data_IF_449134090565
#
_entry.id   IF_449134090565
#
_cell.length_a   1.000
_cell.length_b   1.000
_cell.length_c   1.000
_cell.angle_alpha   90.00
_cell.angle_beta   90.00
_cell.angle_gamma   90.00
#
_symmetry.space_group_name_H-M   'P 1'
#
loop_
_entity.id
_entity.type
_entity.pdbx_description
1 polymer ?
#
# COMPACT_ATOMS: atom_id res chain seq x y z
N UNK A 1 5.21 -15.98 -9.24
CA UNK A 1 4.59 -14.99 -9.12
C UNK A 1 5.31 -13.58 -8.73
N UNK A 2 6.22 -13.74 -7.50
CA UNK A 2 7.36 -12.76 -7.29
C UNK A 2 8.16 -12.15 -8.54
N UNK A 3 8.77 -12.88 -8.99
CA UNK A 3 9.50 -12.57 -10.48
C UNK A 3 8.74 -11.50 -11.52
N UNK A 4 7.47 -11.76 -11.31
CA UNK A 4 6.33 -10.84 -12.48
C UNK A 4 6.08 -9.64 -11.88
N UNK A 5 5.84 -9.50 -10.89
CA UNK A 5 5.89 -8.25 -10.38
C UNK A 5 6.77 -7.32 -9.79
N UNK A 6 8.07 -7.97 -9.96
CA UNK A 6 8.82 -7.00 -10.20
C UNK A 6 9.38 -6.76 -11.46
N UNK A 7 8.89 -7.04 -12.78
CA UNK A 7 9.45 -6.96 -13.87
C UNK A 7 8.02 -5.36 -14.51
N UNK A 8 7.10 -5.66 -13.55
CA UNK A 8 6.49 -4.71 -14.22
C UNK A 8 5.86 -3.55 -12.67
N UNK A 9 7.21 -3.76 -12.39
CA UNK A 9 7.46 -2.48 -11.15
C UNK A 9 6.07 -2.69 -10.11
N UNK A 10 5.69 -3.52 -9.99
CA UNK A 10 4.85 -3.93 -8.99
C UNK A 10 5.37 -3.99 -7.32
N UNK A 11 5.08 -3.21 -6.72
CA UNK A 11 5.40 -3.67 -5.21
C UNK A 11 4.41 -4.22 -4.55
N UNK A 12 5.11 -5.75 -3.90
CA UNK A 12 4.42 -6.20 -2.86
C UNK A 12 3.21 -5.64 -1.89
N UNK A 13 2.76 -5.62 -1.76
CA UNK A 13 2.19 -5.09 -0.10
C UNK A 13 2.33 -6.52 1.07
N UNK A 14 3.53 -6.31 1.79
CA UNK A 14 3.04 -7.27 2.84
C UNK A 14 2.99 -6.67 4.02
N UNK A 15 1.51 -7.49 4.41
CA UNK A 15 0.68 -7.24 5.47
C UNK A 15 0.42 -8.09 6.31
N UNK A 16 -0.14 -8.51 7.76
CA UNK A 16 -0.96 -9.70 8.22
C UNK A 16 -1.86 -9.11 7.93
N UNK A 17 -2.99 -10.21 7.73
CA UNK A 17 -4.26 -10.37 7.14
C UNK A 17 -5.14 -10.86 8.44
N UNK A 18 -4.81 -11.43 9.73
CA UNK A 18 -5.07 -11.80 10.63
C UNK A 18 -4.75 -10.61 11.77
N UNK A 19 -5.76 -10.20 12.56
CA UNK A 19 -5.15 -9.36 13.93
C UNK A 19 -4.10 -10.47 14.83
N UNK A 20 -4.39 -11.28 14.92
CA UNK A 20 -3.88 -12.20 15.85
C UNK A 20 -1.92 -12.98 15.67
N UNK A 21 -2.13 -12.71 14.21
CA UNK A 21 -0.59 -13.12 13.43
C UNK A 21 0.34 -12.71 14.54
N UNK A 22 0.27 -12.02 15.23
CA UNK A 22 1.66 -11.31 16.22
C UNK A 22 1.57 -12.51 17.33
N UNK A 23 0.53 -12.91 18.16
CA UNK A 23 0.77 -13.90 19.17
C UNK A 23 1.15 -15.24 18.67
N UNK A 24 0.51 -15.55 17.34
CA UNK A 24 0.95 -16.67 16.52
C UNK A 24 2.52 -16.87 16.16
N UNK A 25 2.58 -15.82 15.71
CA UNK A 25 4.51 -15.94 15.31
C UNK A 25 4.82 -16.23 16.65
N UNK A 26 4.70 -15.18 17.70
CA UNK A 26 5.48 -15.09 18.86
C UNK A 26 5.00 -16.97 19.91
N UNK A 27 3.74 -17.91 19.31
CA UNK A 27 3.97 -19.10 19.66
C UNK A 27 4.57 -20.13 18.63
N UNK A 28 5.15 -19.53 17.79
CA UNK A 28 6.30 -20.51 17.10
C UNK A 28 5.20 -20.81 15.60
N UNK A 29 4.07 -20.55 15.64
CA UNK A 29 3.29 -20.51 14.38
C UNK A 29 4.22 -20.41 13.26
N UNK A 30 4.94 -19.59 12.84
CA UNK A 30 6.12 -19.60 11.35
C UNK A 30 6.59 -20.64 11.40
N UNK A 31 7.26 -22.11 12.04
CA UNK A 31 7.76 -22.96 12.05
C UNK A 31 6.62 -24.29 11.79
N UNK A 32 5.82 -24.15 12.95
CA UNK A 32 4.99 -25.27 13.06
C UNK A 32 4.04 -24.90 11.88
N UNK A 33 3.25 -24.07 11.19
CA UNK A 33 2.06 -23.58 10.32
C UNK A 33 2.72 -22.67 9.37
N UNK A 34 4.44 -23.23 9.03
CA UNK A 34 4.72 -21.79 7.94
C UNK A 34 3.93 -21.98 6.80
N UNK A 35 3.01 -22.94 6.54
CA UNK A 35 1.68 -22.70 4.76
C UNK A 35 1.28 -21.72 5.23
N UNK A 36 0.51 -21.46 6.08
CA UNK A 36 -0.82 -20.39 6.36
C UNK A 36 -0.22 -19.28 6.76
N UNK A 37 0.79 -19.28 7.89
CA UNK A 37 1.71 -18.18 8.16
C UNK A 37 2.17 -17.52 7.16
N UNK A 38 2.75 -17.85 6.34
CA UNK A 38 3.35 -17.59 5.12
C UNK A 38 2.35 -16.76 4.03
N UNK A 39 1.32 -17.10 4.44
CA UNK A 39 0.61 -16.79 3.13
C UNK A 39 -0.33 -15.45 3.90
N UNK A 40 -0.91 -15.62 5.07
CA UNK A 40 -1.97 -14.56 6.16
C UNK A 40 -0.89 -13.60 7.09
N UNK A 41 0.27 -13.97 7.57
CA UNK A 41 0.97 -13.30 9.06
C UNK A 41 2.18 -13.31 8.09
N UNK A 42 2.90 -12.90 6.68
CA UNK A 42 3.86 -12.46 6.49
C UNK A 42 4.67 -11.61 7.01
N UNK A 43 4.10 -10.61 7.63
CA UNK A 43 5.05 -9.46 8.20
C UNK A 43 5.69 -9.91 9.57
N UNK A 44 4.37 -10.86 10.19
CA UNK A 44 5.03 -11.48 11.63
C UNK A 44 5.90 -12.56 11.64
N UNK A 45 5.93 -13.07 10.47
CA UNK A 45 7.12 -14.31 10.06
C UNK A 45 8.45 -13.48 9.57
N UNK A 46 8.32 -11.96 9.33
CA UNK A 46 9.52 -11.85 8.58
C UNK A 46 9.58 -12.52 7.06
N UNK A 47 9.07 -12.71 6.73
CA UNK A 47 8.86 -12.97 5.11
C UNK A 47 8.34 -12.55 4.12
N UNK A 48 8.46 -11.12 4.22
CA UNK A 48 8.25 -10.25 3.37
C UNK A 48 9.60 -10.27 2.42
N UNK A 49 9.00 -9.77 1.15
CA UNK A 49 10.34 -9.67 0.24
C UNK A 49 11.06 -7.90 0.25
N UNK A 50 12.34 -7.88 0.09
CA UNK A 50 13.05 -7.24 -0.03
C UNK A 50 12.21 -5.53 -0.72
N UNK A 51 11.50 -6.28 -1.34
CA UNK A 51 10.81 -4.37 -2.12
C UNK A 51 9.29 -4.65 -1.85
N UNK A 52 9.31 -5.45 -0.75
CA UNK A 52 7.85 -5.44 -0.42
C UNK A 52 7.27 -3.65 0.76
N UNK A 53 6.21 -3.10 0.80
CA UNK A 53 6.16 -2.45 1.04
C UNK A 53 5.12 -3.09 2.54
N UNK A 54 5.03 -1.95 3.55
CA UNK A 54 4.13 -2.62 5.09
C UNK A 54 3.23 -1.54 5.09
N UNK A 55 2.52 -0.44 4.25
CA UNK A 55 1.83 0.71 4.06
C UNK A 55 0.85 -0.07 2.76
N UNK A 56 -0.19 -0.19 3.25
CA UNK A 56 -1.19 -0.17 2.27
C UNK A 56 -2.06 1.08 2.04
N UNK A 57 -0.92 1.20 1.20
CA UNK A 57 -1.24 3.04 0.19
C UNK A 57 -2.00 3.00 -0.56
N UNK A 58 -3.63 3.78 -0.57
CA UNK A 58 -4.59 3.38 -1.12
C UNK A 58 -3.66 4.66 -2.56
N UNK A 59 -4.40 3.62 -3.71
CA UNK A 59 -3.78 4.40 -5.37
C UNK A 59 -4.04 5.43 -5.02
N UNK A 60 -3.10 6.76 -5.05
CA UNK A 60 -3.40 7.90 -5.00
C UNK A 60 -4.30 8.24 -6.08
N UNK A 61 -5.60 8.25 -5.76
CA UNK A 61 -7.17 9.19 -7.04
C UNK A 61 -8.14 8.96 -5.74
N UNK A 62 -9.27 9.69 -6.58
CA UNK A 62 -10.22 9.70 -6.03
C UNK A 62 -11.13 8.46 -6.98
N UNK A 63 -11.81 7.82 -6.14
CA UNK A 63 -12.41 6.50 -6.56
C UNK A 63 -14.06 6.45 -6.68
N UNK A 64 -14.41 7.41 -5.68
CA UNK A 64 -16.36 7.64 -6.06
C UNK A 64 -16.66 8.46 -6.83
N UNK A 65 -16.90 8.51 -7.26
CA UNK A 65 -17.67 8.64 -8.75
C UNK A 65 -19.19 9.52 -8.74
N UNK A 66 -19.75 9.02 -7.54
CA UNK A 66 -20.80 9.57 -6.95
C UNK A 66 -20.97 10.38 -6.29
N UNK A 67 -19.89 10.14 -5.42
CA UNK A 67 -19.50 11.53 -3.95
C UNK A 67 -18.37 12.30 -4.60
N UNK A 68 -18.48 13.66 -4.68
CA UNK A 68 -17.61 14.88 -4.70
C UNK A 68 -16.45 14.40 -3.74
N UNK A 69 -15.62 14.02 -3.91
CA UNK A 69 -14.57 13.74 -2.78
C UNK A 69 -14.14 15.14 -2.20
N UNK A 70 -14.08 16.05 -2.69
CA UNK A 70 -13.46 17.41 -2.93
C UNK A 70 -14.37 17.94 -1.61
N UNK A 71 -16.28 17.96 -1.73
CA UNK A 71 -17.18 18.32 -1.21
C UNK A 71 -16.84 17.55 0.43
N UNK A 72 -16.91 16.26 0.37
CA UNK A 72 -16.50 15.68 1.61
C UNK A 72 -15.43 15.99 2.36
N UNK A 73 -14.65 15.88 1.74
CA UNK A 73 -13.38 16.62 2.88
C UNK A 73 -12.85 17.87 2.97
N UNK A 74 -13.72 19.03 2.55
CA UNK A 74 -14.07 19.97 3.26
C UNK A 74 -14.89 20.52 4.42
N UNK A 75 -16.20 19.24 4.24
CA UNK A 75 -17.12 18.39 5.46
C UNK A 75 -15.81 18.01 7.08
N UNK A 76 -14.80 17.76 6.51
CA UNK A 76 -14.16 17.15 7.50
C UNK A 76 -14.44 15.44 7.53
N UNK A 77 -14.89 14.93 6.54
CA UNK A 77 -14.63 13.46 6.73
C UNK A 77 -14.42 12.96 6.44
N UNK A 78 -12.68 13.31 6.09
CA UNK A 78 -10.97 12.98 6.37
C UNK A 78 -10.89 12.29 7.92
N UNK A 79 -11.25 12.91 8.85
CA UNK A 79 -11.27 12.70 10.33
C UNK A 79 -12.54 11.74 10.96
N UNK A 80 -13.56 12.04 10.53
CA UNK A 80 -15.39 12.08 10.86
C UNK A 80 -15.38 10.37 10.26
N UNK A 81 -14.97 10.14 9.15
CA UNK A 81 -15.22 8.78 8.34
C UNK A 81 -13.77 8.20 7.35
N UNK A 82 -12.48 8.07 8.11
CA UNK A 82 -11.52 7.58 7.45
C UNK A 82 -11.21 6.86 6.97
N UNK A 83 -11.93 5.74 7.35
CA UNK A 83 -12.53 4.35 6.78
C UNK A 83 -12.80 4.82 5.06
N UNK A 84 -13.86 5.12 5.45
CA UNK A 84 -14.46 5.20 4.01
C UNK A 84 -13.46 6.42 3.06
N UNK A 85 -13.06 7.35 3.78
CA UNK A 85 -12.68 8.10 2.85
C UNK A 85 -11.04 7.76 2.24
N UNK A 86 -10.50 7.03 3.67
CA UNK A 86 -9.39 6.09 2.53
C UNK A 86 -9.48 5.53 1.65
N UNK A 87 -10.42 4.86 1.37
CA UNK A 87 -10.70 4.03 0.32
C UNK A 87 -11.41 4.57 -0.98
N UNK A 88 -11.54 5.72 -0.90
CA UNK A 88 -12.90 6.16 -1.68
C UNK A 88 -12.34 7.69 -2.11
N UNK A 89 -11.64 8.24 -1.23
CA UNK A 89 -11.56 9.89 -1.34
C UNK A 89 -9.90 10.20 -1.15
N UNK A 90 -8.62 9.30 -1.38
CA UNK A 90 -7.34 9.22 -0.88
C UNK A 90 -7.02 10.39 -1.36
N UNK A 91 -6.92 10.75 -2.36
CA UNK A 91 -6.38 12.06 -2.94
C UNK A 91 -6.81 13.35 -1.80
N UNK A 92 -8.03 13.16 -2.23
CA UNK A 92 -9.05 14.49 -1.88
C UNK A 92 -8.47 14.59 -0.15
N UNK A 93 -8.20 13.61 0.68
CA UNK A 93 -7.89 13.41 2.16
C UNK A 93 -6.54 13.64 2.28
N UNK A 94 -5.75 13.87 1.05
CA UNK A 94 -4.47 13.79 1.15
C UNK A 94 -3.64 12.97 1.93
N UNK A 95 -4.09 11.29 2.01
CA UNK A 95 -3.72 10.56 2.68
C UNK A 95 -2.96 9.30 1.43
N UNK A 96 -2.56 9.81 0.35
CA UNK A 96 -1.50 8.76 -0.56
C UNK A 96 -0.78 10.19 -0.94
N UNK A 97 0.19 9.31 -0.86
CA UNK A 97 1.22 9.90 -2.01
C UNK A 97 1.44 8.97 -3.49
N UNK A 98 1.49 9.86 -4.75
CA UNK A 98 2.03 8.98 -5.94
C UNK A 98 3.23 8.70 -5.29
N UNK A 99 3.33 7.15 -5.72
CA UNK A 99 4.79 7.10 -5.95
C UNK A 99 5.92 7.92 -6.73
N UNK A 100 5.81 9.23 -6.77
CA UNK A 100 6.93 9.79 -7.12
C UNK A 100 8.17 9.46 -6.91
N UNK A 101 8.62 8.08 -7.51
CA UNK A 101 9.80 7.51 -7.99
C UNK A 101 9.61 6.90 -9.31
N UNK A 102 8.85 7.38 -10.04
CA UNK A 102 9.25 7.39 -11.34
C UNK A 102 8.08 8.45 -11.96
N UNK A 103 8.63 9.41 -11.96
CA UNK A 103 8.12 11.17 -12.67
C UNK A 103 8.26 10.83 -14.44
N UNK A 104 7.15 10.69 -14.52
CA UNK A 104 7.27 10.54 -16.04
C UNK A 104 7.78 11.77 -17.06
N UNK A 105 8.25 12.97 -16.47
CA UNK A 105 9.13 14.41 -16.47
C UNK A 105 10.25 13.56 -16.50
N UNK A 106 11.27 12.93 -15.89
CA UNK A 106 12.38 12.31 -16.09
C UNK A 106 12.74 11.82 -17.56
N UNK A 107 11.97 11.75 -18.59
CA UNK A 107 12.80 11.45 -19.77
C UNK A 107 12.16 12.70 -20.77
N UNK A 108 12.92 13.76 -20.45
CA UNK A 108 13.42 14.81 -21.31
C UNK A 108 15.36 14.62 -20.76
N UNK A 109 15.82 13.99 -20.99
CA UNK A 109 17.18 14.06 -21.63
C UNK A 109 17.72 15.29 -21.36
N UNK A 110 19.21 15.34 -20.36
CA UNK A 110 20.19 15.54 -20.57
C UNK A 110 20.90 15.99 -21.70
N UNK A 111 20.65 17.26 -22.39
CA UNK A 111 21.14 17.31 -23.66
C UNK A 111 21.91 19.11 -23.23
N UNK A 112 22.81 18.92 -22.99
CA UNK A 112 24.25 19.78 -23.69
C UNK A 112 24.74 21.02 -22.24
N UNK A 113 25.12 20.57 -21.43
CA UNK A 113 26.54 21.38 -20.69
C UNK A 113 27.66 21.56 -21.59
N UNK A 114 27.45 21.94 -22.49
CA UNK A 114 29.23 22.11 -22.87
C UNK A 114 28.25 23.79 -24.19
#
# INVERSE_FOLDING_TARGET
>A
MHKLMVLLGLREICRDVNPTCAEWAASGECENNYVYMTHACRKACNVCGVNATTEDVPACRDVSLEHDCQYWSTMGQCDENPGFMRVNCAKSCGICTTVAGIDEDALRLDKDEL
#
